data_IF_014604566364
#
_entry.id   IF_014604566364
#
_cell.length_a   1.000
_cell.length_b   1.000
_cell.length_c   1.000
_cell.angle_alpha   90.00
_cell.angle_beta   90.00
_cell.angle_gamma   90.00
#
_symmetry.space_group_name_H-M   'P 1'
#
loop_
_entity.id
_entity.type
_entity.pdbx_description
1 polymer ?
#
# COMPACT_ATOMS: atom_id res chain seq x y z
N UNK A 1 19.48 38.35 3.43
CA UNK A 1 17.97 38.53 3.80
C UNK A 1 17.52 37.86 4.64
N UNK A 2 17.18 39.19 5.57
CA UNK A 2 16.70 38.17 7.02
C UNK A 2 15.37 37.87 6.89
N UNK A 3 14.52 36.82 6.92
CA UNK A 3 13.06 36.25 6.97
C UNK A 3 12.80 37.05 8.55
N UNK A 4 11.41 37.48 7.71
CA UNK A 4 10.59 38.40 9.21
C UNK A 4 9.92 37.74 10.19
N UNK A 5 10.51 37.82 11.06
CA UNK A 5 9.76 37.54 12.48
C UNK A 5 8.58 36.94 12.61
N UNK A 6 7.79 37.53 12.15
CA UNK A 6 6.08 36.97 12.13
C UNK A 6 5.62 36.47 10.97
N UNK A 7 6.72 35.68 10.36
CA UNK A 7 5.29 35.20 9.26
C UNK A 7 5.29 33.64 10.50
N UNK A 8 3.80 33.25 9.99
CA UNK A 8 3.51 31.28 10.11
C UNK A 8 4.05 30.82 9.99
N UNK A 9 5.02 30.75 9.18
CA UNK A 9 6.30 30.24 8.54
C UNK A 9 7.40 29.96 9.48
N UNK A 10 7.95 31.02 10.00
CA UNK A 10 8.76 31.24 10.94
C UNK A 10 8.77 30.31 12.46
N UNK A 11 7.06 30.85 12.63
CA UNK A 11 6.90 30.35 13.98
C UNK A 11 6.89 28.45 14.09
N UNK A 12 6.19 28.61 12.90
CA UNK A 12 6.29 26.95 12.47
C UNK A 12 7.59 26.19 12.21
N UNK A 13 8.18 26.63 12.14
CA UNK A 13 9.66 26.24 11.82
C UNK A 13 10.32 25.89 13.50
N UNK A 14 10.15 27.16 13.42
CA UNK A 14 10.69 27.24 15.05
C UNK A 14 10.12 26.31 16.56
N UNK A 15 8.73 26.19 15.90
CA UNK A 15 8.04 24.96 17.02
C UNK A 15 7.84 23.49 16.48
N UNK A 16 8.65 23.27 15.52
CA UNK A 16 8.67 21.63 14.69
C UNK A 16 7.06 21.77 14.31
N UNK A 17 6.18 22.34 13.88
CA UNK A 17 4.85 22.38 13.33
C UNK A 17 4.24 22.41 11.93
N UNK A 18 3.68 20.96 12.17
CA UNK A 18 3.55 21.11 10.58
C UNK A 18 4.69 20.08 9.66
N UNK A 19 4.82 20.42 8.33
CA UNK A 19 5.81 19.72 7.57
C UNK A 19 7.41 19.85 7.89
N UNK A 20 7.29 20.40 9.41
CA UNK A 20 9.01 20.37 9.54
C UNK A 20 9.19 19.77 11.07
N UNK A 21 8.12 18.72 11.35
CA UNK A 21 8.17 18.11 12.63
C UNK A 21 8.98 16.69 11.44
N UNK A 22 10.15 16.54 12.33
CA UNK A 22 11.27 15.13 11.43
C UNK A 22 10.54 14.00 11.59
N UNK A 23 9.30 13.76 12.21
CA UNK A 23 8.56 12.81 12.34
C UNK A 23 7.18 12.24 12.04
N UNK A 24 6.49 13.11 10.86
CA UNK A 24 5.38 12.68 10.99
C UNK A 24 5.26 11.36 10.55
N UNK A 25 5.26 10.21 11.65
CA UNK A 25 4.34 9.20 11.39
C UNK A 25 2.97 9.48 11.88
N UNK A 26 2.04 8.89 10.59
CA UNK A 26 0.60 8.59 10.63
C UNK A 26 0.29 8.60 12.34
N UNK A 27 -0.15 9.26 12.68
CA UNK A 27 -1.29 9.75 14.06
C UNK A 27 -1.59 8.46 14.69
N UNK A 28 -1.80 7.51 13.93
CA UNK A 28 -2.30 5.92 14.52
C UNK A 28 -1.41 5.16 13.99
N UNK A 29 -1.04 4.13 15.43
CA UNK A 29 0.22 3.00 14.87
C UNK A 29 -0.15 1.90 14.01
N UNK A 30 1.32 1.52 13.29
CA UNK A 30 0.95 0.87 11.91
C UNK A 30 0.08 -0.32 12.32
N UNK A 31 0.07 -0.91 13.91
CA UNK A 31 -0.23 -2.32 14.23
C UNK A 31 -2.15 -2.15 13.87
N UNK A 32 -2.95 -0.66 14.49
CA UNK A 32 -3.67 -0.66 13.81
C UNK A 32 -4.27 -0.22 12.59
N UNK A 33 -3.34 0.30 11.92
CA UNK A 33 -3.99 0.37 10.01
C UNK A 33 -3.78 -0.99 9.74
N UNK A 34 -3.15 -2.09 10.07
CA UNK A 34 -3.01 -3.28 9.76
C UNK A 34 -4.24 -3.85 9.81
N UNK A 35 -4.55 -3.91 11.36
CA UNK A 35 -6.08 -4.18 11.74
C UNK A 35 -7.35 -3.92 11.07
N UNK A 36 -7.29 -2.83 10.72
CA UNK A 36 -8.23 -1.95 9.80
C UNK A 36 -8.64 -2.42 8.65
N UNK A 37 -7.25 -2.88 8.00
CA UNK A 37 -7.22 -3.53 6.34
C UNK A 37 -7.78 -4.77 6.58
N UNK A 38 -7.32 -5.85 7.32
CA UNK A 38 -7.92 -7.03 8.04
C UNK A 38 -9.76 -6.63 8.12
N UNK A 39 -9.71 -6.25 8.92
CA UNK A 39 -11.28 -5.93 9.07
C UNK A 39 -11.85 -5.47 7.40
N UNK A 40 -11.39 -4.64 6.15
CA UNK A 40 -12.30 -4.43 5.66
C UNK A 40 -11.91 -6.11 4.56
N UNK A 41 -11.21 -7.12 4.88
CA UNK A 41 -11.00 -8.05 3.82
C UNK A 41 -9.73 -8.02 3.12
N UNK A 42 -8.84 -6.88 3.30
CA UNK A 42 -7.40 -6.69 2.76
C UNK A 42 -6.54 -7.56 3.72
N UNK A 43 -6.45 -9.04 3.17
CA UNK A 43 -5.71 -9.93 3.99
C UNK A 43 -4.70 -10.85 2.75
N UNK A 44 -3.50 -11.48 3.27
CA UNK A 44 -2.48 -11.96 2.21
C UNK A 44 -3.38 -13.26 1.59
N UNK A 45 -3.14 -13.78 0.55
CA UNK A 45 -3.89 -14.26 -0.41
C UNK A 45 -5.34 -14.39 -0.72
N UNK A 46 -5.77 -13.17 -0.56
CA UNK A 46 -7.21 -12.19 -0.68
C UNK A 46 -6.90 -11.74 -2.33
N UNK A 47 -7.72 -12.15 -3.35
CA UNK A 47 -8.35 -11.53 -4.59
C UNK A 47 -8.71 -10.18 -4.53
N UNK A 48 -7.72 -9.58 -5.26
CA UNK A 48 -7.79 -7.67 -5.37
C UNK A 48 -7.64 -7.83 -6.90
N UNK A 49 -8.35 -6.08 -7.09
CA UNK A 49 -8.28 -5.38 -8.19
C UNK A 49 -7.08 -4.10 -7.54
N UNK A 50 -5.90 -3.88 -8.86
CA UNK A 50 -5.34 -2.57 -7.93
C UNK A 50 -5.40 -1.66 -9.29
N UNK A 51 -5.90 -0.22 -8.91
CA UNK A 51 -6.43 0.41 -9.82
C UNK A 51 -7.56 0.49 -10.84
N UNK A 52 -8.59 -0.61 -10.53
CA UNK A 52 -9.52 -0.97 -11.02
C UNK A 52 -9.45 -1.78 -12.18
N UNK A 53 -8.42 -1.86 -12.41
CA UNK A 53 -8.30 -2.86 -13.97
C UNK A 53 -7.03 -3.96 -13.69
N UNK A 54 -6.01 -3.94 -12.79
CA UNK A 54 -5.08 -4.84 -12.59
C UNK A 54 -5.40 -5.66 -11.67
N UNK A 55 -5.65 -7.05 -11.94
CA UNK A 55 -6.08 -8.23 -11.11
C UNK A 55 -5.12 -8.92 -10.41
N UNK A 56 -5.05 -9.49 -9.34
CA UNK A 56 -4.13 -9.98 -8.62
C UNK A 56 -4.21 -10.79 -7.34
N UNK A 57 -3.24 -11.08 -6.24
CA UNK A 57 -3.92 -11.41 -5.42
C UNK A 57 -2.73 -10.84 -4.13
N UNK A 58 -3.07 -10.56 -2.75
CA UNK A 58 -2.19 -9.98 -2.34
C UNK A 58 -1.97 -11.08 -1.49
N UNK A 59 0.18 -10.11 -1.04
CA UNK A 59 0.94 -10.84 -0.87
C UNK A 59 1.72 -10.62 0.29
N UNK A 60 1.41 -9.68 0.50
CA UNK A 60 2.39 -8.59 1.49
C UNK A 60 1.51 -7.42 2.26
N UNK A 61 1.19 -7.41 3.20
CA UNK A 61 0.36 -6.25 3.94
C UNK A 61 1.49 -6.14 5.24
N UNK A 62 2.15 -4.18 5.20
CA UNK A 62 3.45 -3.76 6.31
C UNK A 62 3.79 -2.63 5.94
N UNK A 63 4.52 -2.28 7.25
CA UNK A 63 5.04 -0.97 6.70
C UNK A 63 6.54 -1.12 6.03
N UNK A 64 6.70 -0.16 4.99
CA UNK A 64 7.80 0.61 3.98
C UNK A 64 8.13 1.48 4.15
N UNK A 65 9.14 1.62 4.51
CA UNK A 65 9.78 2.72 4.65
C UNK A 65 10.51 3.62 2.72
N UNK A 66 10.00 4.46 2.58
CA UNK A 66 10.21 4.94 0.98
C UNK A 66 10.87 6.36 1.04
N UNK A 67 12.18 6.47 0.72
CA UNK A 67 12.27 8.16 0.60
C UNK A 67 11.64 8.62 -0.40
N UNK A 68 11.02 9.80 0.03
CA UNK A 68 10.85 10.70 -1.17
C UNK A 68 11.58 12.14 -1.33
N UNK A 69 11.68 12.20 -2.45
CA UNK A 69 12.45 13.79 -2.73
C UNK A 69 11.72 14.80 -2.36
N UNK A 70 10.92 15.65 -1.21
CA UNK A 70 10.53 16.87 -1.36
C UNK A 70 10.56 18.36 -2.52
N UNK A 71 9.56 19.09 -2.36
CA UNK A 71 9.88 20.21 -3.19
C UNK A 71 11.45 20.80 -2.89
N UNK A 72 11.28 20.96 -1.70
CA UNK A 72 12.69 21.39 -1.19
C UNK A 72 14.21 20.65 -1.68
N UNK A 73 13.81 19.68 -2.50
CA UNK A 73 15.30 18.47 -2.57
C UNK A 73 15.32 17.85 -1.60
N UNK A 74 14.46 17.72 -0.11
CA UNK A 74 14.90 16.97 0.88
C UNK A 74 15.04 15.83 0.49
N UNK A 75 15.58 14.75 0.53
CA UNK A 75 14.92 13.79 0.95
C UNK A 75 14.39 13.29 2.74
N UNK A 76 13.53 12.82 2.44
CA UNK A 76 12.56 12.63 3.35
C UNK A 76 12.55 11.03 3.49
N UNK A 77 12.73 10.22 4.73
CA UNK A 77 12.44 8.59 4.67
C UNK A 77 11.00 8.83 5.46
N UNK A 78 9.88 8.54 4.47
CA UNK A 78 8.30 7.80 5.30
C UNK A 78 8.04 6.83 5.55
N UNK A 79 7.75 6.52 6.45
CA UNK A 79 7.06 4.85 6.77
C UNK A 79 5.86 4.86 6.55
N UNK A 80 4.78 4.23 5.43
CA UNK A 80 3.42 3.86 5.30
C UNK A 80 3.56 2.11 5.27
N UNK A 81 1.91 1.83 5.20
CA UNK A 81 1.37 0.55 5.26
C UNK A 81 1.21 0.21 3.39
N UNK A 82 2.29 -0.59 3.27
CA UNK A 82 1.70 -1.29 1.77
C UNK A 82 1.32 -2.40 1.73
N UNK A 83 0.50 -2.43 0.66
CA UNK A 83 -0.38 -3.48 -0.18
C UNK A 83 0.54 -4.21 -1.08
N UNK A 84 1.66 -5.12 -0.79
CA UNK A 84 2.27 -5.91 -1.73
C UNK A 84 0.94 -7.15 -2.66
N UNK A 85 1.24 -6.93 -3.75
CA UNK A 85 0.28 -7.44 -5.08
C UNK A 85 1.16 -8.68 -5.73
N UNK A 86 0.53 -9.51 -6.31
CA UNK A 86 1.39 -10.54 -7.24
C UNK A 86 0.06 -10.19 -8.69
N UNK A 87 0.90 -10.03 -9.87
CA UNK A 87 -0.44 -9.66 -10.51
C UNK A 87 -0.42 -10.70 -11.72
N UNK A 88 -1.84 -10.66 -12.19
CA UNK A 88 -2.08 -11.87 -13.43
C UNK A 88 -1.07 -12.16 -14.36
N UNK A 89 -1.05 -10.40 -14.71
CA UNK A 89 -0.23 -10.25 -15.98
C UNK A 89 1.20 -9.40 -15.61
N UNK A 90 2.51 -9.35 -16.56
CA UNK A 90 3.63 -8.35 -16.68
C UNK A 90 3.19 -7.17 -16.54
N UNK A 91 2.57 -6.65 -15.37
CA UNK A 91 2.12 -4.79 -15.27
C UNK A 91 2.56 -4.49 -14.40
N UNK A 92 3.59 -5.17 -13.14
CA UNK A 92 3.76 -4.69 -12.05
C UNK A 92 5.30 -4.07 -12.40
N UNK A 93 5.92 -4.25 -11.24
CA UNK A 93 6.95 -3.65 -11.37
C UNK A 93 8.57 -4.06 -10.73
N UNK A 94 8.08 -4.99 -9.96
CA UNK A 94 9.47 -6.05 -9.27
C UNK A 94 8.91 -7.28 -9.19
N UNK A 95 9.83 -8.16 -8.63
CA UNK A 95 9.44 -9.76 -8.65
C UNK A 95 9.08 -10.16 -6.70
N UNK A 96 8.76 -8.60 -6.23
CA UNK A 96 8.14 -8.55 -4.63
C UNK A 96 9.47 -8.42 -4.10
N UNK A 97 10.64 -8.08 -4.29
CA UNK A 97 11.63 -7.38 -3.69
C UNK A 97 11.69 -5.97 -3.54
N UNK A 98 11.61 -5.21 -2.81
CA UNK A 98 11.82 -3.67 -2.63
C UNK A 98 13.03 -3.42 -2.01
N UNK A 99 13.83 -2.04 -2.20
CA UNK A 99 14.81 -1.50 -1.74
C UNK A 99 14.37 -0.87 -0.62
N UNK A 100 15.03 -1.59 0.94
CA UNK A 100 14.87 -1.34 2.00
C UNK A 100 15.82 0.01 2.31
N UNK A 101 15.69 1.36 3.03
CA UNK A 101 15.92 2.38 2.97
C UNK A 101 16.46 2.27 4.68
N UNK A 102 16.19 1.30 5.15
CA UNK A 102 16.84 0.89 6.54
C UNK A 102 17.22 0.13 6.34
N UNK A 103 17.85 -0.79 6.10
CA UNK A 103 18.34 -1.67 5.79
C UNK A 103 19.40 -1.61 4.96
N UNK A 104 19.20 -0.66 4.11
CA UNK A 104 20.38 -0.20 2.98
C UNK A 104 20.46 -1.31 2.12
N UNK A 105 19.85 -2.12 1.55
CA UNK A 105 19.38 -3.33 0.91
C UNK A 105 18.05 -3.81 -0.21
N UNK A 106 18.21 -4.71 -0.77
CA UNK A 106 17.39 -5.04 -1.40
C UNK A 106 16.74 -6.38 -0.02
N UNK A 107 15.28 -6.42 -0.14
CA UNK A 107 15.04 -7.18 0.79
C UNK A 107 13.82 -7.66 -0.06
N UNK A 108 13.45 -9.50 0.47
CA UNK A 108 12.21 -9.77 -0.61
C UNK A 108 11.13 -9.71 0.32
N UNK A 109 9.89 -9.44 0.04
CA UNK A 109 8.97 -9.39 1.00
C UNK A 109 8.01 -10.49 0.32
N UNK A 110 8.14 -10.49 -0.80
CA UNK A 110 7.34 -12.01 -1.73
C UNK A 110 8.06 -12.35 -2.71
N UNK A 111 7.48 -13.28 -3.45
CA UNK A 111 8.19 -14.20 -4.65
C UNK A 111 6.97 -14.23 -5.45
N UNK A 112 7.83 -13.97 -7.17
CA UNK A 112 6.63 -14.07 -7.95
C UNK A 112 7.84 -13.47 -9.35
N UNK A 113 7.32 -13.50 -10.24
CA UNK A 113 8.20 -13.54 -11.67
C UNK A 113 8.21 -12.04 -11.73
N UNK A 114 9.40 -11.54 -12.30
CA UNK A 114 9.68 -10.14 -12.82
C UNK A 114 8.18 -9.34 -13.41
N UNK A 115 7.99 -8.05 -12.91
CA UNK A 115 7.15 -7.10 -13.76
C UNK A 115 6.16 -7.63 -13.02
N UNK A 116 5.71 -8.75 -12.42
CA UNK A 116 4.53 -9.64 -11.50
C UNK A 116 4.12 -8.65 -10.16
N UNK A 117 5.35 -8.12 -9.79
CA UNK A 117 5.01 -7.45 -8.31
C UNK A 117 4.87 -6.22 -8.23
N UNK A 118 3.80 -5.52 -6.99
CA UNK A 118 3.68 -4.38 -7.41
C UNK A 118 3.01 -3.90 -5.77
N UNK A 119 3.67 -2.98 -5.02
CA UNK A 119 3.81 -2.48 -3.94
C UNK A 119 2.56 -1.02 -4.32
N UNK A 120 1.61 -0.96 -3.42
CA UNK A 120 0.64 0.41 -3.73
C UNK A 120 0.29 0.41 -2.27
N UNK A 121 -0.35 1.81 -1.97
CA UNK A 121 -1.39 2.37 -0.60
C UNK A 121 -2.41 1.30 -0.88
N UNK A 122 -2.90 0.89 0.42
CA UNK A 122 -3.89 0.38 0.73
C UNK A 122 -5.47 0.87 -0.20
N UNK A 123 -5.68 2.14 -0.03
CA UNK A 123 -6.62 3.19 -1.00
C UNK A 123 -6.73 2.85 -2.32
N UNK A 124 -5.91 1.88 -3.21
CA UNK A 124 -5.28 1.51 -4.49
C UNK A 124 -6.28 0.52 -4.63
N UNK A 125 -6.69 -0.90 -3.60
CA UNK A 125 -7.00 -1.79 -3.22
C UNK A 125 -8.35 -1.94 -3.20
N UNK A 126 -9.00 -2.84 -4.48
CA UNK A 126 -10.40 -2.90 -4.59
C UNK A 126 -9.97 -4.46 -4.28
N UNK A 127 -11.09 -5.10 -3.39
CA UNK A 127 -11.57 -6.41 -3.32
C UNK A 127 -12.04 -6.72 -4.14
N UNK A 128 -12.13 -7.97 -4.86
CA UNK A 128 -12.75 -8.57 -5.87
C UNK A 128 -14.31 -9.27 -5.24
N UNK A 129 -15.46 -8.71 -5.57
CA UNK A 129 -16.42 -9.78 -4.75
C UNK A 129 -15.59 -11.67 -5.16
N UNK A 130 -16.17 -12.59 -4.26
CA UNK A 130 -15.77 -13.96 -4.62
C UNK A 130 -16.29 -13.96 -5.97
N UNK A 131 -14.62 -14.57 -6.79
CA UNK A 131 -15.68 -15.31 -8.28
C UNK A 131 -16.77 -16.74 -7.54
N UNK A 132 -17.56 -15.96 -7.90
CA UNK A 132 -18.68 -17.49 -7.28
C UNK A 132 -18.41 -18.19 -8.14
N UNK A 133 -17.67 -19.81 -7.11
CA UNK A 133 -17.33 -21.04 -7.61
C UNK A 133 -17.78 -21.45 -9.01
N UNK A 134 -17.06 -22.09 -9.50
CA UNK A 134 -18.17 -22.90 -10.83
C UNK A 134 -18.73 -23.97 -10.44
N UNK A 135 -18.84 -24.20 -9.20
CA UNK A 135 -19.93 -24.78 -8.12
C UNK A 135 -21.40 -24.08 -7.95
N UNK A 136 -20.65 -23.08 -7.84
CA UNK A 136 -21.92 -21.66 -6.54
C UNK A 136 -22.35 -21.60 -7.98
N UNK A 137 -21.96 -21.58 -9.28
CA UNK A 137 -23.12 -21.18 -10.44
C UNK A 137 -23.50 -22.23 -11.00
N UNK A 138 -23.24 -23.17 -11.09
CA UNK A 138 -23.92 -24.48 -11.12
C UNK A 138 -25.03 -25.18 -10.36
N UNK A 139 -24.76 -24.46 -8.69
CA UNK A 139 -26.01 -24.68 -7.95
C UNK A 139 -27.27 -23.74 -8.14
N UNK A 140 -27.06 -22.45 -8.96
CA UNK A 140 -27.87 -21.65 -9.17
C UNK A 140 -28.32 -22.35 -10.69
N UNK A 141 -27.92 -22.38 -11.65
CA UNK A 141 -28.59 -23.26 -12.83
C UNK A 141 -29.65 -24.06 -12.35
N UNK A 142 -29.01 -24.72 -11.50
CA UNK A 142 -30.00 -25.84 -11.12
C UNK A 142 -30.67 -25.75 -10.21
N UNK A 143 -31.22 -24.94 -9.38
CA UNK A 143 -31.74 -24.23 -8.60
C UNK A 143 -33.28 -23.62 -9.25
N UNK A 144 -32.98 -23.42 -10.85
CA UNK A 144 -33.88 -22.95 -11.43
C UNK A 144 -34.61 -23.96 -12.40
N UNK A 145 -34.12 -24.91 -12.23
CA UNK A 145 -34.99 -26.34 -12.86
C UNK A 145 -36.13 -27.03 -12.40
N UNK A 146 -35.93 -26.93 -10.75
CA UNK A 146 -37.59 -27.16 -10.33
C UNK A 146 -38.50 -26.31 -10.07
N UNK A 147 -38.50 -25.49 -10.85
CA UNK A 147 -40.10 -24.78 -10.90
C UNK A 147 -40.80 -25.16 -12.08
#
# INVERSE_FOLDING_TARGET
MTARPDSAEAFKRAHGLGRFAADFQSPVPVEQVIRELEERGIITGARCTVDESRRGYIRFIGPLRMSRVDKDNARRDKVHVFVGVELDEKTGKNDGSLMDTEAGEIVRHFSCEMLRGLFVAPSRITLGAPEKTVIEEMLDDLSDLDE
#
